data_IF_440262419792
#
_entry.id   IF_440262419792
#
_cell.length_a   1.000
_cell.length_b   1.000
_cell.length_c   1.000
_cell.angle_alpha   90.00
_cell.angle_beta   90.00
_cell.angle_gamma   90.00
#
_symmetry.space_group_name_H-M   'P 1'
#
loop_
_entity.id
_entity.type
_entity.pdbx_description
1 polymer ?
#
# COMPACT_ATOMS: atom_id res chain seq x y z
N UNK A 1 -14.36 11.41 15.01
CA UNK A 1 -13.35 11.00 13.60
C UNK A 1 -11.90 11.77 14.01
N UNK A 2 -10.84 10.82 14.94
CA UNK A 2 -9.19 12.03 14.52
C UNK A 2 -8.16 11.23 13.81
N UNK A 3 -8.40 10.41 13.15
CA UNK A 3 -7.81 9.44 12.68
C UNK A 3 -8.14 8.89 10.96
N UNK A 4 -6.92 9.31 10.10
CA UNK A 4 -7.64 9.03 8.85
C UNK A 4 -6.05 7.69 8.13
N UNK A 5 -6.55 7.09 7.43
CA UNK A 5 -5.62 5.92 6.75
C UNK A 5 -5.56 5.69 5.32
N UNK A 6 -4.27 5.89 4.87
CA UNK A 6 -4.00 6.17 3.54
C UNK A 6 -3.11 4.52 3.89
N UNK A 7 -3.46 4.35 2.29
CA UNK A 7 -2.98 2.88 1.61
C UNK A 7 -1.80 3.28 0.54
N UNK A 8 -0.35 2.89 0.53
CA UNK A 8 0.81 2.65 -0.30
C UNK A 8 0.40 1.94 -1.34
N UNK A 9 -0.12 0.64 -0.63
CA UNK A 9 -0.22 -0.90 -1.36
C UNK A 9 -1.89 -1.27 -1.79
N UNK A 10 -2.00 -1.75 -2.66
CA UNK A 10 -3.64 -2.40 -3.30
C UNK A 10 -4.00 -1.57 -4.36
N UNK A 11 -2.77 -1.47 -5.28
CA UNK A 11 -2.59 -0.77 -6.67
C UNK A 11 -4.07 -1.04 -7.72
N UNK A 12 -4.54 -0.20 -8.00
CA UNK A 12 -5.87 -0.31 -8.58
C UNK A 12 -6.79 -0.26 -7.73
N UNK A 13 -6.94 -0.03 -6.42
CA UNK A 13 -8.26 -0.35 -5.55
C UNK A 13 -7.96 0.70 -4.38
N UNK A 14 -6.75 0.93 -3.48
CA UNK A 14 -7.08 1.98 -2.43
C UNK A 14 -5.68 2.51 -2.76
N UNK A 15 -4.94 2.18 -2.99
CA UNK A 15 -3.06 3.28 -3.12
C UNK A 15 -2.99 4.70 -3.64
N UNK A 16 -3.17 5.19 -2.73
CA UNK A 16 -2.48 6.94 -3.14
C UNK A 16 -1.60 7.12 -3.79
N UNK A 17 -1.06 8.10 -4.79
CA UNK A 17 0.29 8.41 -5.19
C UNK A 17 1.08 9.56 -4.27
N UNK A 18 1.87 9.83 -3.99
CA UNK A 18 2.74 10.37 -3.26
C UNK A 18 2.29 12.13 -2.93
N UNK A 19 1.77 12.73 -4.11
CA UNK A 19 1.40 13.95 -4.07
C UNK A 19 -0.38 13.90 -2.83
N UNK A 20 -1.33 12.96 -3.39
CA UNK A 20 -2.44 12.56 -2.49
C UNK A 20 -1.87 12.19 -0.96
N UNK A 21 -0.78 11.85 -0.65
CA UNK A 21 -0.86 11.34 0.33
C UNK A 21 0.12 12.45 1.55
N UNK A 22 1.04 13.39 0.32
CA UNK A 22 1.35 14.63 0.92
C UNK A 22 -0.03 15.82 1.60
N UNK A 23 -0.62 15.69 0.52
CA UNK A 23 -1.60 16.37 0.67
C UNK A 23 -2.97 16.11 1.68
N UNK A 24 -2.97 15.04 2.10
CA UNK A 24 -3.57 14.39 2.95
C UNK A 24 -2.94 14.43 4.33
N UNK A 25 -1.99 14.41 4.52
CA UNK A 25 -0.48 14.95 5.83
C UNK A 25 -0.57 16.15 6.01
N UNK A 26 -0.34 17.15 5.07
CA UNK A 26 -0.84 18.54 5.41
C UNK A 26 -2.53 19.27 6.09
N UNK A 27 -3.23 17.95 5.49
CA UNK A 27 -5.17 18.00 6.17
C UNK A 27 -5.18 17.83 7.28
N UNK A 28 -4.27 16.42 7.57
CA UNK A 28 -4.12 15.89 9.50
C UNK A 28 -3.85 16.71 9.76
N UNK A 29 -2.50 17.20 9.99
CA UNK A 29 -1.97 18.29 10.17
C UNK A 29 -2.60 19.39 10.71
N UNK A 30 -3.50 19.98 9.69
CA UNK A 30 -4.31 21.15 9.56
C UNK A 30 -5.57 20.63 10.99
N UNK A 31 -6.15 19.75 10.73
CA UNK A 31 -7.05 19.21 11.87
C UNK A 31 -7.19 18.57 13.35
N UNK A 32 -5.46 18.52 13.30
CA UNK A 32 -5.46 17.69 14.41
C UNK A 32 -5.47 16.25 14.47
N UNK A 33 -5.35 15.92 13.46
CA UNK A 33 -5.93 14.46 13.52
C UNK A 33 -4.33 13.52 12.81
N UNK A 34 -4.80 12.43 13.29
CA UNK A 34 -3.33 11.10 13.07
C UNK A 34 -3.86 10.41 11.58
N UNK A 35 -2.36 10.83 11.01
CA UNK A 35 -2.38 10.03 9.78
C UNK A 35 -1.78 8.66 9.95
N UNK A 36 -2.36 7.71 9.95
CA UNK A 36 -1.91 6.41 9.45
C UNK A 36 -1.93 5.46 8.23
N UNK A 37 -0.86 5.01 8.30
CA UNK A 37 -0.54 4.84 6.91
C UNK A 37 -0.34 3.05 6.82
N UNK A 38 -0.31 2.13 5.24
CA UNK A 38 -0.42 1.14 5.31
C UNK A 38 0.95 0.97 4.42
N UNK A 39 2.03 0.61 4.73
CA UNK A 39 3.34 0.60 4.01
C UNK A 39 3.86 -0.02 3.26
N UNK A 40 3.23 -0.55 2.60
CA UNK A 40 3.94 -1.27 1.13
C UNK A 40 3.98 -0.90 0.09
N UNK A 41 5.61 -1.32 -0.81
CA UNK A 41 5.34 -0.34 -1.60
C UNK A 41 4.15 -0.70 -2.69
N UNK A 42 3.16 -0.36 -3.25
CA UNK A 42 1.69 -0.92 -4.46
C UNK A 42 2.72 -1.15 -5.26
N UNK A 43 3.38 -0.62 -6.02
CA UNK A 43 3.90 -1.25 -7.27
C UNK A 43 4.96 -2.17 -7.60
N UNK A 44 5.71 -2.70 -6.55
CA UNK A 44 6.85 -3.59 -6.25
C UNK A 44 5.27 -5.18 -5.79
N UNK A 45 4.59 -4.76 -4.92
CA UNK A 45 3.77 -5.85 -4.68
C UNK A 45 2.74 -6.00 -5.89
N UNK A 46 2.63 -5.85 -6.87
CA UNK A 46 1.84 -5.82 -7.72
C UNK A 46 2.42 -6.47 -8.81
N UNK A 47 3.73 -5.94 -9.35
CA UNK A 47 4.68 -7.11 -9.64
C UNK A 47 5.19 -7.79 -9.13
N UNK A 48 5.58 -8.29 -7.88
CA UNK A 48 5.16 -9.64 -7.53
C UNK A 48 4.87 -10.70 -7.56
N UNK A 49 3.43 -9.62 -7.49
CA UNK A 49 2.17 -11.22 -7.19
C UNK A 49 1.88 -11.37 -8.98
N UNK A 50 2.01 -10.84 -9.74
CA UNK A 50 2.37 -11.33 -11.20
C UNK A 50 3.33 -12.29 -11.58
N UNK A 51 4.48 -12.19 -10.78
CA UNK A 51 5.55 -13.09 -10.89
C UNK A 51 5.29 -14.27 -10.60
N UNK A 52 4.77 -13.73 -9.02
CA UNK A 52 3.81 -15.25 -8.42
C UNK A 52 3.39 -16.14 -8.87
N UNK A 53 2.17 -15.80 -9.82
CA UNK A 53 1.30 -16.27 -10.70
C UNK A 53 2.22 -16.64 -11.82
N UNK A 54 2.96 -16.01 -13.05
CA UNK A 54 3.65 -16.60 -13.93
C UNK A 54 4.30 -17.88 -13.36
N UNK A 55 5.19 -17.64 -12.57
CA UNK A 55 5.96 -19.19 -12.27
C UNK A 55 4.98 -19.90 -11.75
N UNK A 56 3.31 -19.95 -11.65
CA UNK A 56 2.96 -21.10 -11.35
C UNK A 56 2.24 -20.99 -10.00
N UNK A 57 2.66 -20.06 -9.13
CA UNK A 57 2.63 -20.31 -7.73
C UNK A 57 1.29 -19.87 -7.31
N UNK A 58 0.46 -20.63 -7.43
CA UNK A 58 -0.91 -19.91 -7.11
C UNK A 58 -1.43 -20.20 -5.86
N UNK A 59 -0.78 -21.00 -4.86
CA UNK A 59 -0.84 -21.15 -3.67
C UNK A 59 -0.84 -20.13 -2.34
N UNK A 60 -1.62 -20.32 -1.13
CA UNK A 60 -1.01 -18.97 -0.60
C UNK A 60 0.44 -18.82 -0.33
N UNK A 61 1.36 -19.63 -0.43
CA UNK A 61 3.03 -19.49 -0.23
C UNK A 61 3.33 -18.21 -1.06
N UNK A 62 2.21 -17.77 -2.41
CA UNK A 62 2.87 -16.57 -2.89
C UNK A 62 2.65 -15.67 -2.73
N UNK A 63 1.58 -15.20 -1.48
CA UNK A 63 1.47 -14.01 -1.12
C UNK A 63 2.43 -13.72 -0.66
N UNK A 64 3.59 -14.12 1.17
CA UNK A 64 4.43 -13.58 1.56
C UNK A 64 5.61 -13.77 0.23
N UNK A 65 5.50 -14.25 -0.20
CA UNK A 65 6.67 -14.28 -1.67
C UNK A 65 6.91 -13.17 -2.71
N UNK A 66 5.70 -12.98 -2.51
CA UNK A 66 5.57 -11.66 -3.42
C UNK A 66 5.62 -10.43 -2.77
N UNK A 67 5.08 -10.39 -1.53
CA UNK A 67 5.99 -8.95 -0.99
C UNK A 67 6.67 -9.46 0.06
N UNK A 68 7.90 -9.34 -0.07
CA UNK A 68 9.12 -9.92 1.21
C UNK A 68 9.10 -8.48 2.05
N UNK A 69 9.78 -8.94 3.53
CA UNK A 69 9.61 -7.62 4.34
C UNK A 69 11.88 -7.36 3.65
N UNK A 70 11.89 -5.69 3.99
CA UNK A 70 13.28 -5.18 3.65
C UNK A 70 14.44 -6.16 4.21
#
# INVERSE_FOLDING_TARGET
INSFKFFMAYKGALMVNDELLLQGFKKCKALGALAMVHAENGDAVEEGQRRMIDLGITGPEGHPLSRPPL
#
